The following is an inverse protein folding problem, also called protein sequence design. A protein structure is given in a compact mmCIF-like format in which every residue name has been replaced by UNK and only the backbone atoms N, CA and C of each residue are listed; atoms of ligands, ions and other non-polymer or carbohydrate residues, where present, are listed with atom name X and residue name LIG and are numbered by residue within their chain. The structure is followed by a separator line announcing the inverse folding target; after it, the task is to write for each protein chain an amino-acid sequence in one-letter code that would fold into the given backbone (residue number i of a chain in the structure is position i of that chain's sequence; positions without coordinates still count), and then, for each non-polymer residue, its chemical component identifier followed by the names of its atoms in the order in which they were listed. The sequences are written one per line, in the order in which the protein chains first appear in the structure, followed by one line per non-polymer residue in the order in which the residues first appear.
data_IF_089174336111
#
_entry.id   IF_089174336111
#
_cell.length_a   1.000
_cell.length_b   1.000
_cell.length_c   1.000
_cell.angle_alpha   90.00
_cell.angle_beta   90.00
_cell.angle_gamma   90.00
#
_symmetry.space_group_name_H-M   'P 1'
#
loop_
_entity.id
_entity.type
_entity.pdbx_description
1 polymer ?
#
# COMPACT_ATOMS: atom_id res chain seq x y z
N UNK A 1 -19.45 10.59 -13.11
CA UNK A 1 -20.55 9.66 -12.34
C UNK A 1 -21.49 8.34 -13.14
N UNK A 2 -21.79 9.50 -14.01
CA UNK A 2 -22.96 8.46 -14.89
C UNK A 2 -22.78 7.32 -15.89
N UNK A 3 -21.14 7.30 -16.10
CA UNK A 3 -20.68 6.54 -16.91
C UNK A 3 -20.06 5.66 -16.26
N UNK A 4 -20.17 5.23 -14.87
CA UNK A 4 -19.11 4.82 -13.96
C UNK A 4 -19.69 3.43 -13.95
N UNK A 5 -20.79 2.71 -13.87
CA UNK A 5 -21.14 1.31 -14.18
C UNK A 5 -20.56 0.89 -15.77
N UNK A 6 -21.14 1.76 -16.54
CA UNK A 6 -21.03 1.18 -18.22
C UNK A 6 -19.31 1.48 -17.90
N UNK A 7 -18.40 2.00 -17.82
CA UNK A 7 -17.10 1.57 -18.02
C UNK A 7 -16.50 0.51 -16.68
N UNK A 8 -16.64 0.19 -15.66
CA UNK A 8 -16.46 -0.65 -14.86
C UNK A 8 -16.85 -1.98 -15.65
N UNK A 9 -18.14 -2.27 -16.29
CA UNK A 9 -18.83 -3.24 -17.05
C UNK A 9 -17.75 -3.53 -18.45
N UNK A 10 -17.27 -2.38 -18.97
CA UNK A 10 -16.47 -2.48 -20.07
C UNK A 10 -14.73 -2.54 -19.82
N UNK A 11 -14.54 -2.57 -18.51
CA UNK A 11 -13.24 -3.01 -17.91
C UNK A 11 -12.95 -4.38 -17.76
N UNK A 12 -14.05 -4.60 -16.84
CA UNK A 12 -14.49 -6.41 -16.53
C UNK A 12 -14.26 -7.16 -17.65
N UNK A 13 -14.96 -6.89 -19.08
CA UNK A 13 -14.70 -7.50 -19.95
C UNK A 13 -13.53 -7.69 -20.68
N UNK A 14 -13.05 -6.33 -21.03
CA UNK A 14 -11.83 -6.17 -21.33
C UNK A 14 -10.65 -7.22 -20.65
N UNK A 15 -10.88 -7.12 -19.57
CA UNK A 15 -10.12 -8.23 -18.40
C UNK A 15 -10.19 -8.96 -18.54
N UNK A 16 -11.14 -9.65 -18.94
CA UNK A 16 -11.86 -11.59 -18.80
C UNK A 16 -10.64 -12.43 -19.59
N UNK A 17 -10.36 -11.66 -20.37
CA UNK A 17 -9.06 -12.39 -20.97
C UNK A 17 -7.60 -12.55 -20.24
N UNK A 18 -7.45 -12.07 -19.28
CA UNK A 18 -6.30 -11.73 -18.16
C UNK A 18 -6.57 -12.27 -17.03
N UNK A 19 -6.48 -13.40 -16.65
CA UNK A 19 -7.07 -14.38 -15.74
C UNK A 19 -6.24 -13.44 -14.52
N UNK A 20 -4.97 -13.41 -14.49
CA UNK A 20 -3.91 -12.32 -13.42
C UNK A 20 -4.08 -11.32 -13.21
N UNK A 21 -5.38 -10.83 -13.59
CA UNK A 21 -5.81 -9.14 -13.48
C UNK A 21 -7.32 -9.10 -12.93
N UNK A 22 -7.29 -8.04 -12.33
CA UNK A 22 -8.63 -7.74 -10.93
C UNK A 22 -8.67 -6.00 -10.90
N UNK A 23 -9.85 -5.98 -11.75
CA UNK A 23 -10.51 -4.84 -11.55
C UNK A 23 -10.88 -4.23 -9.57
N UNK A 24 -9.80 -2.82 -9.47
CA UNK A 24 -9.98 -2.47 -8.09
C UNK A 24 -10.81 -1.03 -9.14
N UNK A 25 -11.43 -0.61 -7.86
CA UNK A 25 -12.63 0.60 -7.99
C UNK A 25 -12.13 1.72 -6.90
N UNK A 26 -11.76 2.29 -7.01
CA UNK A 26 -11.65 3.83 -5.95
C UNK A 26 -12.07 4.62 -5.97
N UNK A 27 -12.13 6.15 -5.68
CA UNK A 27 -12.87 7.31 -5.54
C UNK A 27 -12.40 7.60 -6.84
N UNK A 28 -13.83 8.08 -8.08
CA UNK A 28 -13.30 8.42 -9.18
C UNK A 28 -12.49 7.69 -10.24
N UNK A 29 -12.04 6.63 -9.38
CA UNK A 29 -10.72 5.73 -10.60
C UNK A 29 -10.94 4.18 -10.33
N UNK A 30 -10.82 3.55 -11.33
CA UNK A 30 -11.00 2.46 -11.97
C UNK A 30 -9.78 1.16 -12.49
N UNK A 31 -8.75 0.67 -11.75
CA UNK A 31 -7.55 0.23 -12.02
C UNK A 31 -7.64 -1.13 -12.46
N UNK A 32 -7.14 -1.64 -13.53
CA UNK A 32 -6.69 -3.14 -13.73
C UNK A 32 -4.99 -2.98 -12.91
N UNK A 33 -5.32 -3.89 -12.27
CA UNK A 33 -4.05 -4.65 -11.11
C UNK A 33 -3.54 -5.98 -11.35
N UNK A 34 -2.55 -6.55 -11.56
CA UNK A 34 -2.19 -7.98 -11.37
C UNK A 34 -2.90 -8.57 -10.26
N UNK A 35 -3.96 -9.90 -9.95
CA UNK A 35 -4.61 -10.30 -9.01
C UNK A 35 -3.73 -10.61 -7.88
N UNK A 36 -2.22 -10.68 -8.35
CA UNK A 36 -1.43 -10.96 -7.43
C UNK A 36 -0.41 -9.70 -6.82
N UNK A 37 -0.81 -8.34 -7.42
CA UNK A 37 0.21 -7.33 -6.64
C UNK A 37 -0.71 -6.99 -5.40
N UNK A 38 0.72 -7.26 -4.26
CA UNK A 38 0.22 -7.07 -2.84
C UNK A 38 1.34 -6.57 -2.25
N UNK A 39 1.20 -5.03 -1.79
CA UNK A 39 2.51 -4.38 -1.19
C UNK A 39 3.13 -5.28 -0.43
N UNK A 40 2.59 -6.00 0.21
CA UNK A 40 3.70 -6.97 1.13
C UNK A 40 4.37 -7.79 0.25
N UNK A 41 4.18 -8.39 -0.20
CA UNK A 41 4.80 -9.14 -1.63
C UNK A 41 5.90 -8.47 -2.00
N UNK A 42 5.75 -7.32 -2.88
CA UNK A 42 6.77 -6.37 -2.64
C UNK A 42 7.91 -5.97 -1.82
N UNK A 43 6.91 -5.52 -0.23
CA UNK A 43 8.26 -5.63 1.03
C UNK A 43 9.39 -6.76 1.45
N UNK A 44 8.41 -8.16 1.36
CA UNK A 44 9.39 -9.01 1.39
C UNK A 44 10.48 -9.14 0.40
N UNK A 45 10.51 -9.45 -0.94
CA UNK A 45 10.87 -9.05 -1.89
C UNK A 45 12.32 -8.09 -1.79
N UNK A 46 11.86 -6.93 -1.52
CA UNK A 46 12.63 -6.07 -1.24
C UNK A 46 13.53 -6.25 0.18
N UNK A 47 13.41 -6.36 1.40
CA UNK A 47 13.84 -6.92 2.23
C UNK A 47 14.91 -8.26 2.00
N UNK A 48 14.67 -8.71 0.95
CA UNK A 48 16.06 -9.91 0.55
C UNK A 48 16.59 -8.71 -0.26
N UNK A 49 16.91 -8.34 -1.10
CA UNK A 49 17.43 -7.64 -2.30
C UNK A 49 18.40 -6.81 -1.82
N UNK A 50 19.37 -6.50 -2.27
CA UNK A 50 20.64 -5.03 -1.95
C UNK A 50 19.58 -3.89 -2.35
N UNK A 51 19.31 -2.84 -1.60
CA UNK A 51 20.21 -2.30 -0.06
C UNK A 51 19.70 -2.61 0.74
N UNK A 52 18.69 -3.68 0.80
CA UNK A 52 17.43 -3.82 2.20
C UNK A 52 17.62 -4.98 2.78
N UNK A 53 18.88 -5.96 2.37
CA UNK A 53 19.07 -7.22 3.05
C UNK A 53 19.15 -6.99 4.43
N UNK A 54 19.30 -7.68 5.33
CA UNK A 54 19.77 -7.31 6.59
C UNK A 54 19.16 -5.94 7.14
N UNK A 55 18.27 -5.09 6.99
CA UNK A 55 17.60 -3.79 7.32
C UNK A 55 16.76 -4.34 8.07
N UNK A 56 16.25 -3.51 8.94
CA UNK A 56 14.77 -3.56 9.09
C UNK A 56 14.17 -2.63 8.87
N UNK A 57 12.69 -3.34 8.29
CA UNK A 57 11.93 -2.49 7.29
C UNK A 57 10.79 -1.64 8.57
N UNK A 58 10.66 -0.11 7.47
CA UNK A 58 9.68 0.70 8.20
C UNK A 58 8.85 1.30 7.28
N UNK A 59 7.55 0.77 7.52
CA UNK A 59 6.22 0.97 6.76
C UNK A 59 5.08 1.87 6.80
N UNK A 60 5.23 2.85 6.28
CA UNK A 60 3.93 3.82 6.57
C UNK A 60 3.23 3.85 5.50
N UNK A 61 1.74 3.97 5.90
CA UNK A 61 0.50 3.67 4.71
C UNK A 61 -1.19 3.92 5.54
N UNK A 62 -1.67 4.74 4.35
CA UNK A 62 -2.63 5.06 4.93
C UNK A 62 -4.12 4.72 3.86
N UNK A 63 -4.05 3.36 3.13
CA UNK A 63 -5.12 2.89 2.75
C UNK A 63 -5.32 1.64 2.76
N UNK A 64 -6.09 0.44 2.60
CA UNK A 64 -6.51 -0.75 2.64
C UNK A 64 -5.48 -1.52 2.00
N UNK A 65 -4.72 -1.00 0.68
CA UNK A 65 -3.69 -1.75 0.30
C UNK A 65 -2.63 -1.92 1.00
N UNK A 66 -2.19 -0.94 1.53
CA UNK A 66 -0.74 -0.58 2.83
C UNK A 66 -0.96 -1.76 3.95
N UNK A 67 -2.43 -2.57 4.22
CA UNK A 67 -1.92 -3.34 5.16
C UNK A 67 -1.50 -4.64 5.12
N UNK A 68 -1.50 -5.24 3.89
CA UNK A 68 -0.40 -6.54 3.26
C UNK A 68 0.92 -6.19 4.20
N UNK A 69 1.43 -4.64 3.07
CA UNK A 69 3.28 -4.76 4.10
C UNK A 69 2.92 -4.24 5.37
N UNK A 70 1.86 -4.16 5.87
CA UNK A 70 2.12 -3.54 7.56
C UNK A 70 2.16 -4.72 8.43
N UNK A 71 1.59 -5.94 7.83
CA UNK A 71 1.63 -6.95 8.27
C UNK A 71 3.01 -7.70 7.98
N UNK A 72 3.19 -7.63 6.82
CA UNK A 72 4.32 -8.10 6.54
C UNK A 72 5.44 -7.45 7.37
N UNK A 73 5.99 -5.89 7.59
CA UNK A 73 6.72 -5.45 8.03
C UNK A 73 6.80 -6.17 9.80
N UNK A 74 5.48 -6.21 10.39
CA UNK A 74 5.26 -6.71 11.89
C UNK A 74 5.94 -7.86 11.81
N UNK A 75 5.82 -8.72 10.99
CA UNK A 75 6.30 -9.98 10.66
C UNK A 75 7.72 -10.29 10.57
N UNK A 76 8.47 -9.14 9.78
CA UNK A 76 9.60 -9.09 10.11
C UNK A 76 10.47 -8.62 11.39
N UNK A 77 9.69 -7.65 12.21
CA UNK A 77 10.36 -7.73 13.57
C UNK A 77 10.40 -6.05 13.16
N UNK A 78 10.04 -5.22 11.90
CA UNK A 78 9.80 -3.61 11.36
C UNK A 78 9.08 -3.09 12.17
N UNK A 79 8.99 -1.86 11.54
CA UNK A 79 7.93 -0.54 12.10
C UNK A 79 7.09 -0.71 11.50
N UNK A 80 5.75 -0.29 11.77
CA UNK A 80 4.47 -0.26 10.89
C UNK A 80 3.94 1.30 11.46
N UNK A 81 3.24 2.01 10.49
CA UNK A 81 2.61 3.08 11.04
C UNK A 81 1.24 3.09 10.03
N UNK A 82 0.30 3.33 10.32
CA UNK A 82 -0.73 3.78 10.07
C UNK A 82 -1.14 5.79 9.81
N UNK A 83 -1.19 5.86 8.67
CA UNK A 83 -1.63 7.25 8.74
C UNK A 83 -3.29 7.35 8.42
N UNK A 84 -3.67 8.55 9.51
CA UNK A 84 -5.22 8.91 9.35
C UNK A 84 -5.79 7.96 10.02
N UNK A 85 -7.55 8.12 10.10
CA UNK A 85 -8.10 6.98 11.10
C UNK A 85 -8.40 6.04 10.26
N UNK A 86 -9.37 5.24 10.77
CA UNK A 86 -9.45 3.57 10.44
C UNK A 86 -8.61 2.54 10.82
N UNK A 87 -9.53 1.65 11.26
CA UNK A 87 -8.82 0.18 12.12
C UNK A 87 -7.49 -0.28 11.02
N UNK A 88 -6.45 -0.72 11.83
CA UNK A 88 -5.32 -1.05 11.27
C UNK A 88 -4.42 -1.79 12.01
N UNK A 89 -3.66 -3.07 11.27
CA UNK A 89 -2.62 -3.92 12.38
C UNK A 89 -1.23 -3.15 11.93
N UNK A 90 -1.16 -1.58 12.26
CA UNK A 90 -0.22 -1.12 12.09
C UNK A 90 0.25 -0.62 13.97
N UNK A 91 1.50 -0.80 14.13
CA UNK A 91 1.55 -0.21 15.64
C UNK A 91 1.68 0.72 16.16
N UNK A 92 2.07 1.58 15.10
CA UNK A 92 1.99 3.32 15.89
C UNK A 92 1.11 3.81 14.56
N UNK A 93 0.85 5.26 14.83
CA UNK A 93 0.04 6.02 14.19
C UNK A 93 0.57 7.53 13.77
N UNK A 94 0.24 7.92 13.19
CA UNK A 94 0.32 9.57 12.87
C UNK A 94 -0.97 10.10 11.96
N UNK A 95 -1.39 10.98 12.64
CA UNK A 95 -2.73 11.85 12.25
C UNK A 95 -3.11 11.86 10.51
N UNK A 96 -2.13 12.50 10.23
CA UNK A 96 -2.04 13.54 8.88
C UNK A 96 -0.49 12.99 7.99
N UNK A 97 -0.77 13.56 7.17
CA UNK A 97 0.16 13.23 6.02
C UNK A 97 1.15 14.33 6.67
N UNK A 98 1.38 15.51 7.18
CA UNK A 98 2.03 16.72 7.51
C UNK A 98 2.75 15.81 8.41
N UNK A 99 2.24 15.41 9.21
CA UNK A 99 2.46 14.28 10.82
C UNK A 99 3.68 13.63 10.51
N UNK A 100 3.44 13.07 8.94
CA UNK A 100 4.97 12.21 8.78
C UNK A 100 5.84 13.31 7.60
N UNK A 101 5.40 14.10 7.02
CA UNK A 101 6.98 15.05 6.57
C UNK A 101 7.39 15.57 7.78
N UNK A 102 6.72 15.83 9.21
CA UNK A 102 7.49 16.05 10.08
C UNK A 102 8.42 14.88 10.81
N UNK A 103 7.61 14.02 11.34
CA UNK A 103 8.82 12.96 11.53
C UNK A 103 9.68 12.59 10.69
N UNK A 104 9.68 12.07 8.95
CA UNK A 104 10.69 12.10 8.41
C UNK A 104 11.68 13.63 8.58
N UNK A 105 12.13 14.56 9.06
CA UNK A 105 12.51 15.59 8.90
C UNK A 105 12.86 15.63 10.26
N UNK A 106 12.52 15.27 11.06
CA UNK A 106 12.96 14.84 12.90
C UNK A 106 14.12 13.64 12.48
N UNK A 107 14.24 12.61 12.21
CA UNK A 107 14.62 11.49 11.78
C UNK A 107 15.79 11.62 11.05
N UNK A 108 15.50 12.42 9.61
CA UNK A 108 17.02 12.54 8.49
C UNK A 108 17.68 13.64 9.27
N UNK A 109 17.29 14.54 10.13
CA UNK A 109 17.85 16.16 9.97
C UNK A 109 17.04 16.65 8.95
N UNK A 110 17.63 18.20 8.83
CA UNK A 110 17.67 19.31 7.59
C UNK A 110 18.30 18.17 6.44
N UNK A 111 17.52 17.44 5.64
CA UNK A 111 18.36 17.60 4.29
C UNK A 111 18.69 18.64 3.55
#
# INVERSE_FOLDING_TARGET
PDKGEQLALQLESALAEYSDYALQSGKMVLEAKPSGANKGVCLEKAMRAFPFEGRVPVMIGDDKTDEDAILVANRLGGWSVKVGEGASAAEYRLTSHKDVENYLKEMLGDL
#
